data_IF_977463418245
#
_entry.id   IF_977463418245
#
_cell.length_a   1.000
_cell.length_b   1.000
_cell.length_c   1.000
_cell.angle_alpha   90.00
_cell.angle_beta   90.00
_cell.angle_gamma   90.00
#
_symmetry.space_group_name_H-M   'P 1'
#
loop_
_entity.id
_entity.type
_entity.pdbx_description
1 polymer ?
#
# COMPACT_ATOMS: atom_id res chain seq x y z
N UNK A 1 39.23 8.42 -2.38
CA UNK A 1 39.89 7.28 -2.09
C UNK A 1 38.38 6.20 -2.82
N UNK A 2 37.37 6.04 -1.85
CA UNK A 2 35.65 5.20 -2.52
C UNK A 2 35.57 5.62 -3.62
N UNK A 3 35.50 7.13 -4.22
CA UNK A 3 35.09 7.40 -5.32
C UNK A 3 36.05 6.70 -7.12
N UNK A 4 37.00 7.17 -6.37
CA UNK A 4 38.27 6.49 -7.57
C UNK A 4 38.04 5.07 -7.85
N UNK A 5 37.95 4.29 -6.69
CA UNK A 5 38.01 3.32 -6.88
C UNK A 5 36.95 2.11 -8.09
N UNK A 6 35.35 3.07 -7.30
CA UNK A 6 34.51 2.92 -7.93
C UNK A 6 34.54 3.23 -9.19
N UNK A 7 35.19 4.39 -9.26
CA UNK A 7 35.35 4.81 -11.23
C UNK A 7 36.27 3.81 -11.63
N UNK A 8 37.46 3.29 -10.90
CA UNK A 8 38.28 2.74 -11.55
C UNK A 8 37.54 1.09 -11.94
N UNK A 9 36.61 0.70 -10.96
CA UNK A 9 36.12 -0.63 -11.23
C UNK A 9 34.85 -0.12 -12.63
N UNK A 10 34.37 0.59 -12.37
CA UNK A 10 33.75 1.19 -13.44
C UNK A 10 34.35 0.98 -15.28
N UNK A 11 35.47 1.54 -15.50
CA UNK A 11 36.45 1.44 -16.31
C UNK A 11 37.40 0.16 -16.72
N UNK A 12 37.08 -0.41 -15.68
CA UNK A 12 37.71 -1.91 -16.41
C UNK A 12 36.66 -3.12 -16.41
N UNK A 13 35.58 -2.54 -16.68
CA UNK A 13 34.07 -3.51 -16.79
C UNK A 13 34.41 -4.42 -16.09
N UNK A 14 34.46 -4.19 -14.27
CA UNK A 14 34.38 -4.66 -13.29
C UNK A 14 33.07 -4.37 -12.31
N UNK A 15 32.19 -4.80 -12.98
CA UNK A 15 30.81 -3.94 -12.67
C UNK A 15 30.41 -4.27 -10.68
N UNK A 16 30.70 -5.94 -10.75
CA UNK A 16 30.32 -6.30 -9.75
C UNK A 16 31.09 -5.94 -8.90
N UNK A 17 32.37 -5.66 -8.65
CA UNK A 17 33.48 -5.01 -7.86
C UNK A 17 32.92 -3.52 -7.36
N UNK A 18 32.74 -2.88 -8.77
CA UNK A 18 32.00 -1.47 -8.61
C UNK A 18 31.15 -1.18 -7.91
N UNK A 19 30.02 -2.37 -7.79
CA UNK A 19 28.52 -2.50 -7.14
C UNK A 19 28.39 -3.13 -5.65
N UNK A 20 29.31 -3.58 -5.30
CA UNK A 20 30.20 -3.85 -3.48
C UNK A 20 30.49 -2.77 -3.01
N UNK A 21 31.06 -1.89 -3.85
CA UNK A 21 32.23 -0.50 -3.47
C UNK A 21 30.50 0.09 -3.05
N UNK A 22 29.88 0.43 -4.13
CA UNK A 22 28.59 1.63 -4.05
C UNK A 22 27.76 0.61 -2.99
N UNK A 23 27.73 -0.40 -2.34
CA UNK A 23 26.47 -1.03 -1.57
C UNK A 23 27.59 -0.98 -0.12
N UNK A 24 28.72 -0.73 0.05
CA UNK A 24 29.76 -0.78 0.65
C UNK A 24 30.07 0.80 1.38
N UNK A 25 29.61 1.81 0.51
CA UNK A 25 30.19 3.15 0.43
C UNK A 25 30.02 3.62 2.37
N UNK A 26 30.40 3.99 2.67
CA UNK A 26 30.40 4.57 4.08
C UNK A 26 28.95 6.38 3.81
N UNK A 27 28.25 6.09 5.27
CA UNK A 27 27.12 6.56 5.42
C UNK A 27 26.14 6.83 3.85
N UNK A 28 26.81 5.82 2.97
CA UNK A 28 25.49 5.40 1.67
C UNK A 28 26.20 6.76 0.88
N UNK A 29 26.98 7.46 0.54
CA UNK A 29 27.62 8.22 -0.10
C UNK A 29 27.47 7.72 -2.06
N UNK A 30 27.44 6.48 -1.87
CA UNK A 30 26.82 6.06 -3.24
C UNK A 30 26.26 5.22 -3.80
N UNK A 31 24.94 5.35 -2.80
CA UNK A 31 23.88 5.04 -2.89
C UNK A 31 22.55 6.01 -3.06
N UNK A 32 23.13 6.22 -4.29
CA UNK A 32 22.40 7.78 -4.64
C UNK A 32 21.49 7.04 -5.88
N UNK A 33 20.55 8.22 -6.37
CA UNK A 33 19.98 7.90 -7.74
C UNK A 33 21.09 7.96 -8.96
N UNK A 34 21.84 8.65 -9.03
CA UNK A 34 23.13 9.10 -10.03
C UNK A 34 23.67 7.47 -10.29
N UNK A 35 24.25 6.43 -9.28
CA UNK A 35 24.44 5.60 -9.11
C UNK A 35 23.87 4.55 -9.71
N UNK A 36 22.60 4.55 -9.58
CA UNK A 36 21.55 3.91 -9.70
C UNK A 36 21.60 3.85 -11.79
N UNK A 37 21.28 5.06 -12.18
CA UNK A 37 21.10 5.73 -13.30
C UNK A 37 22.68 5.05 -13.95
N UNK A 38 23.71 5.02 -12.91
CA UNK A 38 25.07 4.70 -13.89
C UNK A 38 25.23 3.11 -14.12
N UNK A 39 24.69 2.41 -13.13
CA UNK A 39 24.24 0.75 -13.33
C UNK A 39 23.51 0.50 -14.71
N UNK A 40 22.67 1.51 -14.78
CA UNK A 40 21.68 1.11 -15.71
C UNK A 40 21.94 1.51 -17.65
N UNK A 41 22.79 2.24 -17.09
CA UNK A 41 23.57 2.85 -18.38
C UNK A 41 24.62 1.70 -19.13
N UNK A 42 25.13 0.85 -18.28
CA UNK A 42 26.29 -0.06 -18.21
C UNK A 42 25.72 -1.11 -19.37
N UNK A 43 26.52 -1.38 -20.36
CA UNK A 43 26.13 -2.44 -20.90
C UNK A 43 26.04 -3.97 -20.13
N UNK A 44 25.56 -5.07 -20.52
CA UNK A 44 25.49 -6.18 -20.14
C UNK A 44 26.15 -7.06 -20.67
N UNK A 45 27.36 -7.72 -20.06
CA UNK A 45 28.33 -9.13 -20.13
C UNK A 45 27.22 -10.21 -20.33
N UNK A 46 27.57 -10.95 -21.91
CA UNK A 46 27.41 -11.83 -22.20
C UNK A 46 27.21 -13.03 -21.39
N UNK A 47 26.15 -13.87 -20.53
CA UNK A 47 25.83 -15.01 -19.66
C UNK A 47 26.32 -14.08 -18.13
N UNK A 48 26.04 -13.19 -17.83
CA UNK A 48 26.10 -12.48 -16.58
C UNK A 48 25.00 -11.65 -16.49
N UNK A 49 24.31 -11.80 -15.23
CA UNK A 49 23.21 -10.76 -14.61
C UNK A 49 23.61 -9.05 -15.11
N UNK A 50 22.15 -8.45 -15.38
CA UNK A 50 22.90 -7.29 -15.47
C UNK A 50 23.38 -6.60 -14.98
N UNK A 51 24.23 -5.15 -14.83
CA UNK A 51 24.88 -4.13 -13.92
C UNK A 51 23.80 -4.04 -12.91
N UNK A 52 22.90 -3.46 -12.81
CA UNK A 52 21.63 -3.05 -12.01
C UNK A 52 21.38 -3.88 -11.45
N UNK A 53 20.86 -5.19 -11.94
CA UNK A 53 20.44 -6.18 -10.86
C UNK A 53 21.88 -6.86 -10.53
N UNK A 54 22.66 -6.91 -10.22
CA UNK A 54 23.84 -7.02 -9.28
C UNK A 54 23.85 -6.43 -8.49
N UNK A 55 24.20 -5.03 -8.96
CA UNK A 55 23.87 -3.66 -7.81
C UNK A 55 22.70 -4.38 -6.20
N UNK A 56 21.32 -4.50 -6.84
CA UNK A 56 20.40 -4.67 -5.72
C UNK A 56 20.44 -6.12 -5.65
N UNK A 57 21.10 -7.15 -6.40
CA UNK A 57 21.31 -8.10 -5.55
C UNK A 57 22.48 -7.75 -4.08
N UNK A 58 23.17 -6.93 -4.14
CA UNK A 58 24.35 -6.56 -3.15
C UNK A 58 23.72 -6.11 -1.97
N UNK A 59 22.87 -5.19 -2.42
CA UNK A 59 21.75 -4.41 -2.06
C UNK A 59 20.72 -5.03 -0.91
N UNK A 60 19.99 -5.83 -1.41
CA UNK A 60 18.83 -6.88 -0.96
C UNK A 60 19.97 -7.51 0.22
N UNK A 61 21.44 -8.30 0.21
CA UNK A 61 21.88 -9.10 0.63
C UNK A 61 22.22 -8.18 1.81
N UNK A 62 22.79 -6.86 2.25
CA UNK A 62 23.28 -5.81 2.90
C UNK A 62 22.12 -5.97 4.31
N UNK A 63 20.77 -5.36 3.30
CA UNK A 63 19.66 -5.04 3.81
C UNK A 63 18.84 -4.56 2.95
N UNK A 64 18.34 -3.10 4.18
CA UNK A 64 16.82 -2.49 3.20
C UNK A 64 17.36 -1.27 2.15
N UNK A 65 16.49 -1.52 1.03
CA UNK A 65 16.57 -0.40 0.31
C UNK A 65 15.33 0.66 0.51
N UNK A 66 16.39 1.39 0.58
CA UNK A 66 15.91 3.07 0.16
C UNK A 66 14.25 2.93 -0.69
N UNK A 67 13.51 4.09 -0.30
CA UNK A 67 12.66 4.24 -1.42
C UNK A 67 12.46 4.55 -2.53
N UNK A 68 13.53 5.03 -3.08
CA UNK A 68 14.10 5.17 -4.38
C UNK A 68 14.92 3.84 -4.92
N UNK A 69 15.32 3.06 -4.51
CA UNK A 69 15.63 1.87 -4.99
C UNK A 69 15.21 0.88 -4.83
N UNK A 70 13.56 0.80 -3.88
CA UNK A 70 12.51 -0.34 -3.65
C UNK A 70 11.53 0.62 -5.19
N UNK A 71 11.89 1.45 -6.02
CA UNK A 71 10.90 1.89 -6.82
C UNK A 71 11.90 1.44 -8.12
N UNK A 72 12.79 1.75 -8.42
CA UNK A 72 13.84 0.85 -9.44
C UNK A 72 13.82 -0.22 -9.36
N UNK A 73 14.27 -1.11 -8.44
CA UNK A 73 13.87 -2.51 -8.53
C UNK A 73 12.63 -2.87 -8.78
N UNK A 74 11.37 -2.43 -8.15
CA UNK A 74 10.03 -2.68 -8.66
C UNK A 74 9.71 -2.70 -10.29
N UNK A 75 10.39 -1.55 -10.84
CA UNK A 75 9.64 -1.49 -12.11
C UNK A 75 10.09 -2.77 -13.20
N UNK A 76 11.12 -3.23 -12.99
CA UNK A 76 11.16 -4.24 -14.05
C UNK A 76 10.67 -5.55 -13.49
N UNK A 77 10.75 -5.81 -12.26
CA UNK A 77 10.07 -7.26 -11.81
C UNK A 77 8.69 -6.93 -12.35
N UNK A 78 8.25 -6.10 -11.74
CA UNK A 78 6.33 -5.92 -12.33
C UNK A 78 6.53 -6.29 -13.75
N UNK A 79 7.26 -5.84 -14.62
CA UNK A 79 7.38 -5.66 -16.15
C UNK A 79 7.50 -7.02 -16.50
N UNK A 80 8.79 -7.34 -16.34
CA UNK A 80 8.71 -9.10 -16.50
C UNK A 80 7.55 -9.92 -15.63
N UNK A 81 6.47 -9.51 -14.74
CA UNK A 81 5.43 -10.39 -14.48
C UNK A 81 6.08 -11.02 -13.21
N UNK A 82 7.22 -10.81 -12.81
CA UNK A 82 7.61 -11.32 -11.80
C UNK A 82 7.67 -11.40 -10.02
N UNK A 83 6.17 -10.82 -10.29
CA UNK A 83 5.69 -10.37 -8.68
C UNK A 83 6.17 -11.07 -7.14
N UNK A 84 6.41 -12.30 -7.19
CA UNK A 84 6.52 -13.02 -6.10
C UNK A 84 8.20 -12.98 -5.70
N UNK A 85 8.68 -12.15 -6.44
CA UNK A 85 9.43 -11.81 -5.70
C UNK A 85 9.88 -10.50 -4.58
N UNK A 86 8.41 -9.78 -4.92
CA UNK A 86 8.52 -8.47 -4.34
C UNK A 86 7.53 -8.81 -3.34
N UNK A 87 6.87 -10.33 -3.30
CA UNK A 87 6.16 -10.83 -2.17
C UNK A 87 7.07 -11.20 -1.06
N UNK A 88 8.23 -11.95 -1.54
CA UNK A 88 9.61 -12.14 -0.57
C UNK A 88 10.43 -11.40 -0.26
N UNK A 89 10.66 -9.94 -0.94
CA UNK A 89 11.45 -9.00 -0.43
C UNK A 89 10.43 -8.19 0.56
N UNK A 90 8.65 -8.22 0.59
CA UNK A 90 8.42 -7.58 1.56
C UNK A 90 8.20 -8.29 2.70
N UNK A 91 7.72 -9.58 2.74
CA UNK A 91 7.74 -10.41 4.18
C UNK A 91 9.55 -10.29 4.75
N UNK A 92 10.23 -10.10 3.83
CA UNK A 92 11.67 -10.35 4.31
C UNK A 92 11.83 -8.70 4.78
N UNK A 93 11.35 -7.46 4.60
CA UNK A 93 11.24 -6.10 5.05
C UNK A 93 12.56 -5.49 4.34
N UNK A 94 12.58 -6.01 3.13
CA UNK A 94 13.93 -5.73 2.09
C UNK A 94 13.64 -4.29 1.58
N UNK A 95 12.01 -4.01 1.49
CA UNK A 95 11.54 -2.72 1.01
C UNK A 95 11.39 -2.01 1.33
N UNK A 96 11.56 -0.79 1.72
CA UNK A 96 11.10 0.81 2.11
C UNK A 96 9.74 0.73 1.46
N UNK A 97 8.95 0.54 2.12
CA UNK A 97 7.63 0.86 1.36
C UNK A 97 6.90 2.52 1.40
N UNK A 98 6.23 2.47 0.00
CA UNK A 98 5.61 3.98 -0.29
C UNK A 98 4.27 4.24 -0.93
N UNK A 99 3.85 4.95 -0.75
CA UNK A 99 2.46 5.34 -1.58
C UNK A 99 2.86 4.97 -3.31
N UNK A 100 4.35 5.58 -4.04
CA UNK A 100 4.21 5.34 -5.41
C UNK A 100 4.62 3.70 -5.02
N UNK A 101 5.34 3.15 -4.44
CA UNK A 101 5.05 1.53 -4.96
C UNK A 101 4.16 0.66 -4.34
N UNK A 102 3.03 0.79 -4.05
CA UNK A 102 1.87 0.64 -3.67
C UNK A 102 1.66 0.39 -4.63
N UNK A 103 0.92 2.34 -5.47
CA UNK A 103 0.55 2.21 -6.70
C UNK A 103 0.75 1.40 -7.83
N UNK A 104 2.09 1.20 -8.36
CA UNK A 104 2.82 0.16 -9.12
C UNK A 104 2.61 -0.96 -8.50
N UNK A 105 2.73 -1.28 -7.55
CA UNK A 105 2.14 -2.62 -7.02
C UNK A 105 1.01 -3.21 -7.17
N UNK A 106 -0.48 -1.98 -6.99
CA UNK A 106 -1.59 -1.99 -7.41
C UNK A 106 -2.25 -2.18 -8.74
N UNK A 107 -1.42 -2.23 -9.55
CA UNK A 107 -1.64 -2.42 -11.42
C UNK A 107 -1.41 -3.88 -11.72
N UNK A 108 -0.80 -4.47 -10.68
CA UNK A 108 -0.52 -6.24 -11.06
C UNK A 108 -1.71 -7.02 -9.47
N UNK A 109 -1.63 -6.34 -8.53
CA UNK A 109 -1.64 -7.35 -7.45
C UNK A 109 -2.50 -6.74 -6.53
N UNK A 110 -3.58 -6.24 -5.94
CA UNK A 110 -4.52 -5.68 -4.70
C UNK A 110 -4.00 -6.03 -3.90
N UNK A 111 -4.00 -7.37 -3.19
CA UNK A 111 -3.12 -7.91 -1.88
C UNK A 111 -1.95 -7.96 -1.41
N UNK A 112 -1.34 -7.84 -2.47
CA UNK A 112 -0.17 -7.37 -2.47
C UNK A 112 0.42 -5.22 -2.35
N UNK A 113 -0.48 -4.58 -2.94
CA UNK A 113 -0.68 -3.42 -2.59
C UNK A 113 -1.18 -2.86 -1.48
N UNK A 114 -1.91 -3.42 -1.13
CA UNK A 114 -2.63 -3.55 0.59
C UNK A 114 -1.42 -3.76 1.68
N UNK A 115 -0.91 -4.82 1.21
CA UNK A 115 0.50 -5.11 2.03
C UNK A 115 1.50 -4.20 1.72
N UNK A 116 1.53 -3.42 0.84
CA UNK A 116 2.64 -2.02 0.96
C UNK A 116 1.78 -0.47 1.47
N UNK A 117 0.72 -0.35 0.93
CA UNK A 117 0.31 0.73 1.82
C UNK A 117 0.01 0.44 3.23
N UNK A 118 -0.08 -1.03 3.69
CA UNK A 118 0.03 -0.93 5.49
C UNK A 118 1.47 -0.59 5.76
N UNK A 119 2.52 -1.01 5.04
CA UNK A 119 3.75 -1.01 5.84
C UNK A 119 4.41 0.77 5.29
N UNK A 120 3.56 1.67 3.94
CA UNK A 120 3.98 2.44 3.84
C UNK A 120 2.97 3.84 4.72
N UNK A 121 2.48 3.41 5.72
CA UNK A 121 1.58 4.09 6.32
C UNK A 121 0.69 4.95 5.71
N UNK A 122 -0.05 4.84 4.45
CA UNK A 122 -0.66 5.33 3.67
C UNK A 122 -2.34 5.20 3.91
N UNK A 123 -3.01 5.33 4.98
CA UNK A 123 -4.51 4.71 5.25
C UNK A 123 -5.24 5.47 4.44
N UNK A 124 -5.54 6.42 3.64
CA UNK A 124 -6.55 6.70 2.71
C UNK A 124 -6.50 5.44 1.37
N UNK A 125 -5.30 4.61 1.30
CA UNK A 125 -5.15 3.96 0.01
C UNK A 125 -5.27 2.58 0.51
N UNK A 126 -5.08 2.28 1.99
CA UNK A 126 -5.17 1.31 2.66
C UNK A 126 -6.86 0.53 2.87
N UNK A 127 -7.56 1.93 3.40
CA UNK A 127 -8.91 2.07 3.25
C UNK A 127 -9.80 1.72 1.82
N UNK A 128 -9.32 2.41 0.80
CA UNK A 128 -9.83 2.56 -0.67
C UNK A 128 -9.37 0.85 -0.76
N UNK A 129 -8.26 -0.01 -0.44
CA UNK A 129 -8.03 -1.34 -0.81
C UNK A 129 -9.21 -1.99 -0.46
N UNK A 130 -9.27 -2.01 1.19
CA UNK A 130 -10.27 -2.93 1.86
C UNK A 130 -11.94 -2.54 1.10
N UNK A 131 -12.19 -1.41 1.10
CA UNK A 131 -13.40 -1.28 0.16
C UNK A 131 -13.53 -1.97 -0.84
N UNK A 132 -12.55 -2.11 -1.58
CA UNK A 132 -12.11 -2.54 -3.32
C UNK A 132 -12.32 -3.81 -2.71
N UNK A 133 -11.62 -5.18 -1.91
CA UNK A 133 -11.39 -6.05 -1.58
C UNK A 133 -12.57 -6.46 -0.96
N UNK A 134 -14.11 -5.72 -0.83
CA UNK A 134 -15.11 -6.19 0.44
C UNK A 134 -14.77 -6.15 1.91
N UNK A 135 -13.44 -6.01 2.47
CA UNK A 135 -13.39 -6.21 3.60
C UNK A 135 -13.58 -5.22 4.48
N UNK A 136 -14.69 -4.29 4.13
CA UNK A 136 -15.44 -3.64 5.28
C UNK A 136 -15.38 -3.54 7.07
N UNK A 137 -15.60 -4.82 7.30
CA UNK A 137 -15.50 -4.92 8.59
C UNK A 137 -14.23 -4.32 9.60
N UNK A 138 -12.83 -4.39 8.62
CA UNK A 138 -11.55 -4.09 8.77
C UNK A 138 -11.43 -2.53 8.35
N UNK A 139 -12.05 -1.67 7.65
CA UNK A 139 -12.06 -0.15 7.48
C UNK A 139 -11.90 0.47 9.42
N UNK A 140 -13.04 0.07 9.65
CA UNK A 140 -13.11 0.84 11.20
C UNK A 140 -12.43 0.75 12.01
N UNK A 141 -11.91 -0.50 12.08
CA UNK A 141 -10.94 -0.81 12.79
C UNK A 141 -9.12 -0.48 12.46
N UNK A 142 -9.15 -0.48 11.33
CA UNK A 142 -7.59 0.14 10.93
C UNK A 142 -7.84 1.28 11.32
N UNK A 143 -8.79 2.35 10.72
CA UNK A 143 -9.08 3.41 10.94
C UNK A 143 -8.68 4.24 12.25
N UNK A 144 -9.53 3.35 13.19
CA UNK A 144 -9.13 3.54 15.04
C UNK A 144 -7.92 3.41 15.32
N UNK A 145 -7.54 2.33 14.40
CA UNK A 145 -6.01 1.95 15.61
C UNK A 145 -5.44 2.92 14.70
N UNK A 146 -4.86 3.87 13.42
CA UNK A 146 -4.02 4.30 13.07
C UNK A 146 -4.60 6.02 13.25
N UNK A 147 -5.80 6.40 13.95
CA UNK A 147 -6.01 8.00 13.93
C UNK A 147 -6.67 7.82 13.14
N UNK A 148 -7.21 7.57 11.87
CA UNK A 148 -7.44 7.81 10.72
C UNK A 148 -9.36 7.82 10.01
N UNK A 149 -9.91 8.96 9.83
CA UNK A 149 -11.16 8.95 9.43
C UNK A 149 -11.53 9.42 8.15
N UNK A 150 -11.80 8.25 7.10
CA UNK A 150 -12.60 7.95 6.35
C UNK A 150 -13.44 8.88 6.09
N UNK A 151 -14.19 8.93 5.07
CA UNK A 151 -15.60 9.48 4.34
C UNK A 151 -16.13 8.00 4.25
N UNK A 152 -16.86 8.20 5.59
CA UNK A 152 -17.67 7.00 5.84
C UNK A 152 -18.84 6.66 4.89
N UNK A 153 -19.46 7.40 4.54
CA UNK A 153 -20.90 7.91 4.20
C UNK A 153 -20.37 7.45 2.42
N UNK A 154 -19.20 7.92 2.10
CA UNK A 154 -19.03 7.46 0.65
C UNK A 154 -18.95 6.38 0.86
N UNK A 155 -18.03 5.31 1.65
CA UNK A 155 -18.47 3.98 1.32
C UNK A 155 -19.17 3.16 1.64
N UNK A 156 -19.84 3.68 2.69
CA UNK A 156 -21.42 3.12 2.84
C UNK A 156 -22.35 3.15 1.76
N UNK A 157 -22.09 4.67 0.77
CA UNK A 157 -22.99 4.17 -0.18
C UNK A 157 -22.54 3.44 -1.35
N UNK A 158 -20.94 3.65 -1.77
CA UNK A 158 -20.48 2.42 -2.62
C UNK A 158 -20.91 0.79 -2.61
N UNK A 159 -20.48 0.75 -0.77
CA UNK A 159 -21.01 -0.53 -0.35
C UNK A 159 -22.52 -1.15 -0.32
N UNK A 160 -23.62 -0.22 -0.46
CA UNK A 160 -24.65 -0.06 -0.57
C UNK A 160 -25.03 -0.64 -2.15
N UNK A 161 -24.66 0.35 -2.66
CA UNK A 161 -24.85 -0.33 -4.28
C UNK A 161 -24.24 -1.49 -4.71
N UNK A 162 -23.49 -2.16 -3.99
CA UNK A 162 -22.62 -3.74 -3.81
C UNK A 162 -23.09 -4.81 -3.77
N UNK A 163 -23.86 -4.41 -2.42
CA UNK A 163 -24.30 -5.07 -1.35
C UNK A 163 -25.09 -4.46 -0.44
N UNK A 164 -26.34 -4.28 -0.65
CA UNK A 164 -27.14 -3.51 0.52
C UNK A 164 -27.50 -4.44 1.56
N UNK A 165 -27.43 -5.47 1.80
CA UNK A 165 -27.48 -6.30 3.19
C UNK A 165 -26.01 -6.40 3.98
N UNK A 166 -25.43 -5.92 3.49
CA UNK A 166 -23.86 -6.20 3.72
C UNK A 166 -23.97 -4.51 4.54
N UNK A 167 -24.20 -3.85 3.28
CA UNK A 167 -24.28 -1.92 3.42
C UNK A 167 -25.06 -1.69 4.86
N UNK A 168 -25.96 -2.22 5.20
CA UNK A 168 -26.74 -2.18 6.41
C UNK A 168 -26.10 -2.88 7.62
N UNK A 169 -25.54 -3.96 7.92
CA UNK A 169 -24.20 -4.51 8.06
C UNK A 169 -23.02 -3.33 8.93
N UNK A 170 -22.87 -2.53 8.26
CA UNK A 170 -21.79 -1.65 7.90
C UNK A 170 -22.32 -0.59 8.56
N UNK A 171 -23.70 0.18 8.13
CA UNK A 171 -24.16 1.24 8.57
C UNK A 171 -24.40 1.15 10.38
N UNK A 172 -24.98 0.12 10.33
CA UNK A 172 -25.05 -0.57 12.00
C UNK A 172 -24.11 -0.24 13.19
N UNK A 173 -23.13 -0.90 12.28
CA UNK A 173 -21.39 -0.67 13.16
C UNK A 173 -21.00 1.08 13.06
N UNK A 174 -21.45 1.55 12.22
CA UNK A 174 -20.87 3.05 12.15
C UNK A 174 -21.79 3.85 12.97
N UNK A 175 -23.20 3.48 13.26
CA UNK A 175 -24.30 4.65 14.30
C UNK A 175 -24.00 3.54 15.68
N UNK A 176 -23.68 2.35 15.89
CA UNK A 176 -23.58 2.16 16.75
C UNK A 176 -21.95 2.40 17.50
N UNK A 177 -21.06 2.35 17.01
CA UNK A 177 -19.86 2.29 17.87
C UNK A 177 -19.58 3.05 19.13
N UNK A 178 -18.71 2.77 19.86
CA UNK A 178 -18.89 2.43 21.19
C UNK A 178 -18.31 4.03 21.69
N UNK A 179 -17.53 4.78 20.51
CA UNK A 179 -16.67 5.88 20.78
C UNK A 179 -17.74 7.26 20.45
N UNK A 180 -19.07 6.77 19.94
CA UNK A 180 -19.97 7.43 19.17
C UNK A 180 -20.54 7.77 17.75
N UNK A 181 -21.23 8.06 17.06
CA UNK A 181 -21.74 7.46 15.68
C UNK A 181 -20.55 8.34 14.63
N UNK A 182 -20.13 7.28 13.99
CA UNK A 182 -19.39 7.85 12.83
C UNK A 182 -20.05 7.91 11.72
N UNK A 183 -21.49 7.81 11.23
CA UNK A 183 -21.91 8.58 10.38
C UNK A 183 -23.58 9.19 11.32
N UNK A 184 -23.71 9.87 10.85
CA UNK A 184 -25.27 10.68 11.50
C UNK A 184 -26.06 9.90 10.83
N UNK A 185 -27.27 9.17 11.51
CA UNK A 185 -28.69 8.48 11.24
C UNK A 185 -29.09 9.27 10.15
N UNK A 186 -29.51 10.17 9.82
CA UNK A 186 -30.00 10.67 8.52
C UNK A 186 -29.16 10.42 7.49
N UNK A 187 -27.84 10.56 7.62
CA UNK A 187 -27.18 10.53 6.32
C UNK A 187 -26.81 9.08 5.80
N UNK A 188 -27.35 8.40 6.65
CA UNK A 188 -27.22 6.71 6.53
C UNK A 188 -28.33 6.47 5.74
N UNK A 189 -29.58 6.78 6.52
CA UNK A 189 -31.05 7.24 6.02
C UNK A 189 -31.25 7.24 4.52
N UNK A 190 -30.95 9.00 4.36
CA UNK A 190 -30.39 9.12 2.75
C UNK A 190 -29.47 8.24 1.70
N UNK A 191 -28.77 7.91 2.17
CA UNK A 191 -27.73 7.30 1.12
C UNK A 191 -28.62 5.83 0.82
N UNK A 192 -29.51 5.23 1.96
CA UNK A 192 -30.49 4.10 1.32
C UNK A 192 -31.32 4.59 0.80
N UNK A 193 -32.66 5.30 0.96
CA UNK A 193 -33.78 5.87 0.77
C UNK A 193 -32.87 6.21 -0.96
N UNK A 194 -32.09 6.98 -1.51
CA UNK A 194 -31.66 7.48 -2.61
C UNK A 194 -31.39 6.48 -3.58
N UNK A 195 -30.92 4.84 -3.15
CA UNK A 195 -30.99 3.89 -3.68
C UNK A 195 -32.20 2.65 -3.90
N UNK A 196 -33.06 3.55 -3.20
CA UNK A 196 -34.73 2.36 -3.17
C UNK A 196 -34.79 1.23 -2.18
N UNK A 197 -33.61 1.56 -1.35
CA UNK A 197 -33.13 0.18 -0.39
C UNK A 197 -34.51 0.34 0.93
N UNK A 198 -35.22 0.58 0.33
CA UNK A 198 -36.30 0.90 1.86
C UNK A 198 -36.17 -0.62 2.78
N UNK A 199 -36.46 -2.01 2.41
CA UNK A 199 -36.34 -2.56 3.16
C UNK A 199 -35.53 -3.00 3.88
N UNK A 200 -33.94 -2.88 3.39
CA UNK A 200 -33.05 -2.74 4.58
C UNK A 200 -32.62 -1.34 5.00
N UNK A 201 -32.72 -0.62 5.01
CA UNK A 201 -32.80 0.75 5.78
C UNK A 201 -33.94 1.03 6.74
N UNK A 202 -35.09 -0.10 6.70
CA UNK A 202 -36.55 0.20 7.66
C UNK A 202 -35.75 -1.46 8.32
N UNK A 203 -35.20 -2.26 8.33
CA UNK A 203 -34.11 -3.14 9.22
C UNK A 203 -32.80 -2.66 10.20
N UNK A 204 -32.36 -1.59 9.17
CA UNK A 204 -31.00 -1.19 10.30
C UNK A 204 -31.78 -0.01 10.94
N UNK A 205 -32.96 0.61 10.58
CA UNK A 205 -33.42 1.56 11.25
C UNK A 205 -34.12 0.57 12.90
N UNK A 206 -35.05 -0.47 12.90
CA UNK A 206 -34.87 -0.96 13.61
C UNK A 206 -34.24 -1.75 14.74
N UNK A 207 -33.01 -2.24 14.01
CA UNK A 207 -31.46 -2.32 15.15
C UNK A 207 -31.15 -1.07 15.49
N UNK A 208 -30.91 0.20 15.10
CA UNK A 208 -29.97 1.29 15.73
C UNK A 208 -31.20 1.67 16.65
N UNK A 209 -32.11 1.83 16.70
CA UNK A 209 -33.10 2.18 17.12
C UNK A 209 -33.73 1.13 19.09
N UNK A 210 -33.22 0.09 18.69
CA UNK A 210 -33.59 -1.05 19.86
C UNK A 210 -32.88 -0.66 20.90
N UNK A 211 -31.97 0.21 21.27
CA UNK A 211 -31.15 0.70 22.50
C UNK A 211 -32.07 2.01 23.18
N UNK A 212 -32.61 2.18 22.70
CA UNK A 212 -33.31 4.11 22.70
C UNK A 212 -32.76 4.60 23.59
N UNK A 213 -31.71 5.34 23.06
CA UNK A 213 -30.91 6.26 23.55
C UNK A 213 -31.80 7.72 23.76
N UNK A 214 -31.32 8.49 24.61
CA UNK A 214 -32.66 9.33 24.78
C UNK A 214 -31.98 10.12 23.98
N UNK A 215 -30.87 10.68 23.24
CA UNK A 215 -30.62 11.48 22.11
C UNK A 215 -31.17 11.00 21.13
N UNK A 216 -32.23 10.38 20.62
CA UNK A 216 -32.87 9.87 19.39
C UNK A 216 -34.64 10.09 19.57
N UNK A 217 -34.79 10.79 21.31
CA UNK A 217 -36.22 11.02 20.67
C UNK A 217 -36.27 12.38 20.84
N UNK A 218 -36.65 12.94 19.56
CA UNK A 218 -37.37 14.01 19.54
C UNK A 218 -36.36 14.97 18.36
#
# INVERSE_FOLDING_TARGET
MIMEQYQRYLQSAQYNEAAKIAANSPRGILRTPQTIETFKSLPNVPGSLSPILQYFGILLEKGELNKYESLELARPVIQQGKKQLLEKWLKENKLECSEELGDMVRTVDMNLALSVYLRANVPNKVVACFAELNQFDKIVLYSKKVGYTPDYAQLLQHLVRINPDKGAEFATQLVNDENGPLVDLDRVVDIFMAQNMVQQVTSFLLDALKDNKPEQGC
#
